data_IF_151211021639
#
_entry.id   IF_151211021639
#
_cell.length_a   1.000
_cell.length_b   1.000
_cell.length_c   1.000
_cell.angle_alpha   90.00
_cell.angle_beta   90.00
_cell.angle_gamma   90.00
#
_symmetry.space_group_name_H-M   'P 1'
#
loop_
_entity.id
_entity.type
_entity.pdbx_description
1 polymer ?
#
# COMPACT_ATOMS: atom_id res chain seq x y z
N UNK A 1 -3.00 -11.46 -58.05
CA UNK A 1 -3.24 -11.18 -56.19
C UNK A 1 -3.61 -9.64 -56.70
N UNK A 2 -5.15 -9.84 -57.33
CA UNK A 2 -5.45 -8.57 -57.66
C UNK A 2 -6.24 -7.90 -55.90
N UNK A 3 -6.01 -6.51 -55.74
CA UNK A 3 -6.22 -5.79 -54.49
C UNK A 3 -7.54 -5.49 -54.96
N UNK A 4 -8.68 -5.15 -53.51
CA UNK A 4 -10.10 -5.15 -54.26
C UNK A 4 -10.29 -3.31 -54.86
N UNK A 5 -10.90 -2.91 -55.80
CA UNK A 5 -11.48 -1.83 -56.14
C UNK A 5 -12.27 -1.08 -54.77
N UNK A 6 -11.00 -0.02 -53.58
CA UNK A 6 -12.25 0.55 -53.11
C UNK A 6 -12.53 2.13 -53.97
N UNK A 7 -13.99 1.93 -53.41
CA UNK A 7 -14.65 3.63 -54.24
C UNK A 7 -14.00 4.61 -53.67
N UNK A 8 -13.89 5.39 -54.32
CA UNK A 8 -13.06 6.64 -53.31
C UNK A 8 -14.59 7.09 -52.21
N UNK A 9 -15.91 6.81 -52.19
CA UNK A 9 -16.92 6.85 -51.53
C UNK A 9 -16.35 6.22 -50.26
N UNK A 10 -15.89 4.73 -50.30
CA UNK A 10 -15.83 3.98 -49.02
C UNK A 10 -14.17 4.56 -48.10
N UNK A 11 -13.17 4.93 -49.01
CA UNK A 11 -12.06 5.60 -48.77
C UNK A 11 -12.41 6.72 -48.16
N UNK A 12 -13.44 7.58 -48.35
CA UNK A 12 -14.04 9.20 -47.79
C UNK A 12 -14.46 8.60 -46.55
N UNK A 13 -15.51 7.57 -46.46
CA UNK A 13 -16.21 6.98 -44.90
C UNK A 13 -15.12 6.20 -44.35
N UNK A 14 -13.81 5.55 -45.06
CA UNK A 14 -13.03 4.84 -43.57
C UNK A 14 -12.48 6.16 -42.98
N UNK A 15 -12.17 7.34 -43.92
CA UNK A 15 -11.14 8.36 -43.62
C UNK A 15 -11.70 9.49 -42.51
N UNK A 16 -12.78 9.19 -42.80
CA UNK A 16 -13.63 10.14 -41.62
C UNK A 16 -14.11 8.95 -40.43
N UNK A 17 -14.56 8.08 -40.31
CA UNK A 17 -14.18 6.88 -39.36
C UNK A 17 -12.77 6.80 -38.39
N UNK A 18 -11.61 6.78 -39.24
CA UNK A 18 -10.43 6.75 -38.53
C UNK A 18 -10.48 8.51 -38.09
N UNK A 19 -10.67 9.68 -38.56
CA UNK A 19 -10.27 10.90 -37.82
C UNK A 19 -11.48 10.93 -36.63
N UNK A 20 -13.07 10.73 -36.70
CA UNK A 20 -13.18 10.82 -35.46
C UNK A 20 -12.58 9.51 -34.33
N UNK A 21 -12.35 8.48 -35.03
CA UNK A 21 -11.93 7.55 -33.48
C UNK A 21 -10.15 8.16 -33.15
N UNK A 22 -9.75 8.53 -33.73
CA UNK A 22 -8.59 9.53 -33.40
C UNK A 22 -8.69 10.88 -32.86
N UNK A 23 -9.74 12.01 -33.04
CA UNK A 23 -10.36 12.68 -32.48
C UNK A 23 -10.67 12.74 -30.53
N UNK A 24 -11.63 11.41 -30.55
CA UNK A 24 -11.91 10.99 -29.62
C UNK A 24 -11.16 10.53 -29.03
N UNK A 25 -9.85 9.69 -28.92
CA UNK A 25 -8.85 8.96 -28.62
C UNK A 25 -8.18 10.30 -28.48
N UNK A 26 -7.90 11.33 -28.99
CA UNK A 26 -6.98 12.58 -28.36
C UNK A 26 -7.86 13.59 -27.34
N UNK A 27 -8.98 13.27 -27.13
CA UNK A 27 -10.07 14.16 -26.47
C UNK A 27 -9.77 13.05 -25.42
N UNK A 28 -9.69 11.75 -25.35
CA UNK A 28 -9.69 11.45 -24.04
C UNK A 28 -8.14 11.18 -23.42
N UNK A 29 -6.98 11.60 -24.18
CA UNK A 29 -6.14 11.41 -23.89
C UNK A 29 -5.58 12.75 -22.92
N UNK A 30 -6.25 13.93 -23.67
CA UNK A 30 -6.42 14.79 -22.93
C UNK A 30 -6.89 15.95 -22.45
N UNK A 31 -8.31 15.15 -21.80
CA UNK A 31 -8.90 14.99 -20.43
C UNK A 31 -8.53 13.96 -19.34
N UNK A 32 -8.04 13.08 -19.42
CA UNK A 32 -7.32 12.02 -18.57
C UNK A 32 -5.79 12.55 -17.81
N UNK A 33 -5.09 13.86 -19.16
CA UNK A 33 -3.66 14.09 -18.72
C UNK A 33 -4.51 15.20 -17.77
N UNK A 34 -5.18 16.18 -18.19
CA UNK A 34 -5.66 17.49 -17.14
C UNK A 34 -6.60 17.05 -15.64
N UNK A 35 -7.20 15.64 -16.25
CA UNK A 35 -7.80 15.24 -14.61
C UNK A 35 -6.83 14.76 -14.01
N UNK A 36 -4.94 14.21 -14.21
CA UNK A 36 -4.47 13.45 -13.55
C UNK A 36 -3.93 14.84 -13.34
N UNK A 37 -3.52 15.76 -13.71
CA UNK A 37 -2.45 17.42 -13.01
C UNK A 37 -3.97 18.03 -11.89
N UNK A 38 -5.34 18.15 -12.00
CA UNK A 38 -6.09 17.92 -10.72
C UNK A 38 -5.75 17.52 -9.55
N UNK A 39 -5.58 16.32 -9.77
CA UNK A 39 -5.47 15.28 -9.01
C UNK A 39 -4.27 15.34 -8.51
N UNK A 40 -3.54 15.65 -9.16
CA UNK A 40 -1.47 15.97 -8.22
C UNK A 40 -1.75 17.05 -7.25
N UNK A 41 -2.70 18.45 -7.89
CA UNK A 41 -2.65 19.50 -7.58
C UNK A 41 -4.02 19.38 -6.01
N UNK A 42 -4.87 18.50 -6.34
CA UNK A 42 -5.40 18.18 -4.86
C UNK A 42 -5.13 17.18 -4.00
N UNK A 43 -4.00 16.41 -4.31
CA UNK A 43 -2.82 15.38 -3.89
C UNK A 43 -2.27 16.29 -2.79
N UNK A 44 -1.57 17.18 -3.49
CA UNK A 44 -0.59 18.71 -2.68
C UNK A 44 -1.24 19.33 -1.57
N UNK A 45 -2.09 19.52 -1.85
CA UNK A 45 -3.82 20.38 -0.61
C UNK A 45 -3.43 19.13 0.36
N UNK A 46 -3.89 17.74 0.29
CA UNK A 46 -4.47 16.80 1.03
C UNK A 46 -2.35 16.51 1.97
N UNK A 47 -1.59 16.94 1.14
CA UNK A 47 -0.21 16.71 2.11
C UNK A 47 0.19 17.98 2.99
N UNK A 48 -0.51 19.00 2.40
CA UNK A 48 -0.11 20.36 3.17
C UNK A 48 -1.04 19.86 4.57
N UNK A 49 -2.32 19.13 4.18
CA UNK A 49 -2.94 19.09 5.85
C UNK A 49 -2.31 18.22 6.47
N UNK A 50 -1.75 16.77 5.94
CA UNK A 50 -0.59 15.96 6.52
C UNK A 50 0.32 16.61 6.91
N UNK A 51 0.85 17.52 6.67
CA UNK A 51 2.21 18.59 7.54
C UNK A 51 1.79 19.45 8.38
N UNK A 52 0.82 19.87 8.43
CA UNK A 52 0.17 20.78 9.60
C UNK A 52 -0.50 19.78 10.62
N UNK A 53 -0.81 18.66 10.39
CA UNK A 53 -1.43 17.43 11.16
C UNK A 53 -0.26 17.23 11.96
N UNK A 54 1.18 17.30 11.30
CA UNK A 54 2.13 16.55 12.09
C UNK A 54 2.54 17.53 13.08
N UNK A 55 2.43 18.72 12.89
CA UNK A 55 3.17 19.74 13.87
C UNK A 55 3.36 19.00 15.54
N UNK A 56 4.17 19.25 15.99
CA UNK A 56 3.77 19.45 17.48
C UNK A 56 2.83 19.70 18.31
N UNK A 57 2.63 21.00 18.20
CA UNK A 57 1.28 21.31 18.84
C UNK A 57 -0.36 21.07 18.18
N UNK A 58 -0.25 20.62 17.07
CA UNK A 58 -1.40 20.06 16.59
C UNK A 58 -2.80 20.02 16.86
N UNK A 59 -3.58 20.49 17.17
CA UNK A 59 -4.83 20.03 17.81
C UNK A 59 -5.52 18.33 17.47
N UNK A 60 -5.96 17.86 18.50
CA UNK A 60 -6.56 16.72 17.86
C UNK A 60 -7.29 16.21 16.37
N UNK A 61 -7.96 17.86 16.30
CA UNK A 61 -8.86 17.73 15.49
C UNK A 61 -8.06 17.90 14.07
N UNK A 62 -6.70 18.56 13.54
CA UNK A 62 -5.81 18.27 12.66
C UNK A 62 -5.94 16.98 12.26
N UNK A 63 -5.59 16.12 13.30
CA UNK A 63 -5.27 14.79 12.64
C UNK A 63 -6.45 13.94 12.18
N UNK A 64 -7.44 14.23 12.60
CA UNK A 64 -9.25 13.97 12.04
C UNK A 64 -9.29 14.44 11.16
N UNK A 65 -9.08 15.63 10.36
CA UNK A 65 -9.09 16.35 9.05
C UNK A 65 -8.16 15.57 8.09
N UNK A 66 -7.19 14.88 8.39
CA UNK A 66 -6.59 14.01 7.45
C UNK A 66 -7.38 12.82 6.69
N UNK A 67 -8.08 12.17 7.31
CA UNK A 67 -8.72 11.13 6.64
C UNK A 67 -9.61 11.72 6.44
N UNK A 68 -10.94 12.96 6.45
CA UNK A 68 -11.50 13.46 5.43
C UNK A 68 -11.22 14.26 4.20
N UNK A 69 -9.70 14.72 4.25
CA UNK A 69 -9.24 14.97 3.18
C UNK A 69 -8.98 14.05 2.15
N UNK A 70 -8.14 13.01 2.72
CA UNK A 70 -7.75 11.75 1.83
C UNK A 70 -9.31 11.03 1.50
N UNK A 71 -10.20 10.91 1.94
CA UNK A 71 -11.51 10.23 1.88
C UNK A 71 -11.93 11.46 0.53
N UNK A 72 -12.11 12.70 0.73
CA UNK A 72 -12.51 13.39 -0.44
C UNK A 72 -11.78 13.91 -1.59
N UNK A 73 -10.64 13.30 -1.72
CA UNK A 73 -9.36 13.15 -2.78
C UNK A 73 -9.84 11.79 -3.52
N UNK A 74 -9.48 10.95 -2.65
CA UNK A 74 -10.14 8.96 -3.38
C UNK A 74 -11.51 9.42 -3.88
N UNK A 75 -12.83 10.04 -3.22
CA UNK A 75 -14.19 10.58 -4.04
C UNK A 75 -13.88 10.91 -5.22
N UNK A 76 -13.02 12.06 -5.31
CA UNK A 76 -13.23 13.12 -6.70
C UNK A 76 -12.40 12.32 -7.53
N UNK A 77 -11.21 11.91 -7.46
CA UNK A 77 -10.13 11.09 -8.22
C UNK A 77 -9.66 9.81 -7.95
N UNK A 78 -10.88 8.87 -7.94
CA UNK A 78 -10.69 7.32 -7.81
C UNK A 78 -9.88 6.62 -8.70
N UNK A 79 -9.75 7.40 -9.72
CA UNK A 79 -8.93 6.79 -11.00
C UNK A 79 -7.27 7.08 -10.97
N UNK A 80 -7.15 8.06 -10.18
CA UNK A 80 -6.11 9.00 -10.12
C UNK A 80 -4.73 8.07 -9.60
N UNK A 81 -3.56 8.28 -10.52
CA UNK A 81 -1.85 7.64 -9.86
C UNK A 81 -2.01 7.62 -8.74
N UNK A 82 -2.20 8.84 -7.80
CA UNK A 82 -2.33 8.69 -6.39
C UNK A 82 -3.35 8.16 -5.47
N UNK A 83 -4.20 7.62 -6.35
CA UNK A 83 -5.62 6.73 -5.30
C UNK A 83 -4.68 6.14 -4.60
N UNK A 84 -3.52 4.93 -5.10
CA UNK A 84 -3.42 3.88 -4.02
C UNK A 84 -2.41 4.61 -2.96
N UNK A 85 -1.51 5.56 -3.14
CA UNK A 85 -1.15 6.73 -2.20
C UNK A 85 -1.77 7.19 -0.92
N UNK A 86 -2.56 7.57 -1.64
CA UNK A 86 -3.72 8.62 -0.84
C UNK A 86 -4.55 7.36 0.17
N UNK A 87 -5.21 6.25 -0.48
CA UNK A 87 -6.03 4.97 0.15
C UNK A 87 -4.73 4.47 1.56
N UNK A 88 -3.24 4.42 1.07
CA UNK A 88 -2.44 3.92 2.24
C UNK A 88 -2.07 5.01 3.03
N UNK A 89 -2.25 6.20 2.86
CA UNK A 89 -2.18 7.29 3.83
C UNK A 89 -3.71 7.21 5.18
N UNK A 90 -4.69 6.97 4.08
CA UNK A 90 -5.76 6.89 4.83
C UNK A 90 -5.79 5.46 6.02
N UNK A 91 -4.94 4.49 5.45
CA UNK A 91 -5.13 3.67 6.24
C UNK A 91 -4.01 3.59 7.91
N UNK A 92 -3.25 4.53 7.23
CA UNK A 92 -2.52 5.14 8.65
C UNK A 92 -3.13 6.19 9.26
N UNK A 93 -3.60 7.02 9.02
CA UNK A 93 -4.45 7.79 9.82
C UNK A 93 -5.60 7.36 10.54
N UNK A 94 -6.49 6.57 9.87
CA UNK A 94 -7.34 5.95 10.44
C UNK A 94 -6.56 4.56 11.72
N UNK A 95 -5.37 3.82 11.37
CA UNK A 95 -4.70 3.00 12.48
C UNK A 95 -4.26 4.27 13.57
N UNK A 96 -3.83 5.32 13.48
CA UNK A 96 -3.52 6.34 13.95
C UNK A 96 -4.84 6.30 15.20
N UNK A 97 -5.74 6.52 14.36
CA UNK A 97 -7.15 6.50 15.41
C UNK A 97 -7.57 5.38 15.95
N UNK A 98 -7.19 4.36 16.14
CA UNK A 98 -7.15 3.51 16.42
C UNK A 98 -8.84 2.26 15.96
N UNK A 99 -8.90 3.47 14.95
CA UNK A 99 -10.06 2.16 13.52
C UNK A 99 -9.72 1.31 13.06
N UNK A 100 -9.47 0.45 13.68
CA UNK A 100 -8.57 -1.25 12.65
C UNK A 100 -9.12 -1.56 11.85
N UNK A 101 -10.67 -1.84 11.69
CA UNK A 101 -11.09 -1.92 10.70
C UNK A 101 -11.13 -1.52 9.31
N UNK A 102 -11.32 -0.31 9.52
CA UNK A 102 -11.34 0.88 8.77
C UNK A 102 -10.49 1.43 7.88
N UNK A 103 -9.53 1.09 8.74
CA UNK A 103 -7.95 1.08 8.34
C UNK A 103 -7.66 -0.25 7.29
N UNK A 104 -7.61 -1.21 7.77
CA UNK A 104 -7.73 -2.53 7.03
C UNK A 104 -8.62 -1.90 5.79
N UNK A 105 -9.71 -1.56 5.69
CA UNK A 105 -10.30 -1.30 4.66
C UNK A 105 -9.77 -0.36 3.56
N UNK A 106 -9.32 0.87 3.98
CA UNK A 106 -8.20 1.75 3.07
C UNK A 106 -6.80 0.75 2.51
N UNK A 107 -6.22 0.61 3.47
CA UNK A 107 -5.27 -0.03 2.69
C UNK A 107 -4.94 -1.30 1.73
N UNK A 108 -6.60 -1.98 2.23
CA UNK A 108 -7.05 -3.09 0.39
C UNK A 108 -7.42 -2.03 -0.39
N UNK A 109 -8.20 -0.93 -0.16
CA UNK A 109 -8.28 0.21 -1.50
C UNK A 109 -6.58 0.14 -2.03
N UNK A 110 -5.74 0.50 -1.54
CA UNK A 110 -4.54 0.86 -1.94
C UNK A 110 -3.82 -0.11 -2.80
N UNK A 111 -4.17 -1.39 -2.09
CA UNK A 111 -3.38 -2.43 -2.78
C UNK A 111 -4.13 -2.65 -4.11
N UNK A 112 -5.80 -2.55 -4.15
CA UNK A 112 -6.94 -2.78 -5.24
C UNK A 112 -6.34 -1.54 -6.16
N UNK A 113 -6.05 -0.06 -6.23
CA UNK A 113 -5.98 1.05 -6.37
C UNK A 113 -4.31 1.14 -7.08
N UNK A 114 -3.20 0.10 -7.14
CA UNK A 114 -2.17 -0.11 -7.77
C UNK A 114 -1.02 -0.01 -6.77
N UNK A 115 -1.09 0.27 -5.72
CA UNK A 115 0.19 -0.01 -4.81
C UNK A 115 1.25 -1.09 -5.41
N UNK A 116 2.29 -0.53 -5.43
CA UNK A 116 2.89 -1.48 -5.97
C UNK A 116 4.74 -1.18 -4.89
N UNK A 117 5.81 -1.87 -4.99
CA UNK A 117 6.88 -1.71 -4.65
C UNK A 117 6.84 -1.84 -3.05
N UNK A 118 7.33 -0.67 -2.70
CA UNK A 118 7.30 0.06 -1.39
C UNK A 118 6.06 0.00 -0.56
N UNK A 119 5.08 0.60 -1.25
CA UNK A 119 3.93 1.01 -0.98
C UNK A 119 3.21 -0.13 -0.98
N UNK A 120 3.18 -1.46 -1.65
CA UNK A 120 2.49 -2.25 -1.65
C UNK A 120 2.84 -3.36 -0.19
N UNK A 121 4.30 -3.36 -0.08
CA UNK A 121 4.56 -4.08 1.26
C UNK A 121 4.02 -3.07 2.83
N UNK A 122 3.91 -1.78 2.05
CA UNK A 122 3.61 -1.03 3.64
C UNK A 122 2.42 -0.97 3.62
N UNK A 123 1.21 -0.85 2.54
CA UNK A 123 -0.05 -1.27 3.11
C UNK A 123 -0.29 -3.12 3.42
N UNK A 124 0.40 -3.95 2.86
CA UNK A 124 0.25 -5.21 3.37
C UNK A 124 0.79 -5.12 4.89
N UNK A 125 1.93 -4.62 5.46
CA UNK A 125 1.91 -4.28 6.47
C UNK A 125 0.84 -3.77 7.69
N UNK A 126 0.58 -2.79 7.06
CA UNK A 126 -0.84 -1.69 7.88
C UNK A 126 -2.00 -3.05 8.36
N UNK A 127 -2.25 -3.56 7.13
CA UNK A 127 -3.26 -4.77 7.27
C UNK A 127 -2.76 -5.58 8.48
N UNK A 128 -1.56 -6.27 8.74
CA UNK A 128 -1.13 -7.26 10.08
C UNK A 128 -0.91 -6.56 10.78
N UNK A 129 -0.60 -5.02 11.15
CA UNK A 129 -0.21 -4.27 12.54
C UNK A 129 -2.00 -4.13 12.77
N UNK A 130 -2.85 -3.86 12.09
CA UNK A 130 -3.76 -3.45 12.83
C UNK A 130 -4.44 -4.89 13.57
N UNK A 131 -4.42 -6.06 12.76
CA UNK A 131 -4.90 -6.94 13.55
C UNK A 131 -4.06 -7.35 14.99
N UNK A 132 -2.95 -7.21 15.01
CA UNK A 132 -1.85 -7.07 15.60
C UNK A 132 -2.55 -6.42 16.70
N UNK A 133 -2.62 -4.86 16.35
CA UNK A 133 -3.33 -4.14 17.19
C UNK A 133 -4.57 -4.49 18.48
N UNK A 134 -5.25 -5.07 17.78
CA UNK A 134 -6.59 -5.90 17.77
C UNK A 134 -6.05 -7.21 18.78
N UNK A 135 -5.24 -7.39 19.09
CA UNK A 135 -4.75 -8.48 19.90
C UNK A 135 -5.13 -9.90 19.25
N UNK A 136 -5.66 -10.03 17.69
CA UNK A 136 -5.84 -11.25 17.04
C UNK A 136 -4.72 -11.45 16.20
N UNK A 137 -3.92 -12.02 16.80
CA UNK A 137 -2.78 -12.53 16.67
C UNK A 137 -1.86 -13.90 15.94
N UNK A 138 -2.91 -14.53 15.60
CA UNK A 138 -3.25 -15.38 14.57
C UNK A 138 -3.73 -14.97 13.37
N UNK A 139 -4.42 -13.77 12.53
CA UNK A 139 -4.92 -13.53 11.36
C UNK A 139 -3.67 -12.08 11.48
N UNK A 140 -2.89 -11.78 11.88
CA UNK A 140 -1.79 -10.62 12.01
C UNK A 140 -0.59 -11.55 11.76
N UNK A 141 -0.03 -13.00 12.40
CA UNK A 141 0.77 -13.56 11.73
C UNK A 141 0.28 -14.05 10.38
N UNK A 142 -0.80 -14.15 9.65
CA UNK A 142 -0.93 -14.53 8.63
C UNK A 142 -0.70 -13.63 7.63
N UNK A 143 -1.37 -12.82 8.29
CA UNK A 143 -1.06 -11.15 7.36
C UNK A 143 -0.03 -10.77 7.08
N UNK A 144 1.13 -10.69 7.97
CA UNK A 144 2.24 -10.69 8.24
C UNK A 144 3.32 -11.76 7.18
N UNK A 145 3.09 -12.51 7.22
CA UNK A 145 3.15 -13.81 6.40
C UNK A 145 3.18 -13.41 4.40
N UNK A 146 1.72 -12.92 4.42
CA UNK A 146 1.30 -12.30 3.22
C UNK A 146 2.01 -11.31 2.86
N UNK A 147 2.36 -10.41 3.67
CA UNK A 147 3.32 -8.99 3.40
C UNK A 147 4.66 -9.29 3.46
N UNK A 148 5.22 -11.12 3.61
CA UNK A 148 6.24 -11.17 3.00
C UNK A 148 6.52 -12.18 1.73
N UNK A 149 5.31 -12.49 1.38
CA UNK A 149 5.43 -12.97 0.22
C UNK A 149 6.17 -12.07 -0.77
N UNK A 150 7.32 -12.57 -1.89
CA UNK A 150 7.65 -12.45 -2.89
C UNK A 150 8.57 -11.48 -2.46
N UNK A 151 8.91 -10.89 -1.54
CA UNK A 151 10.05 -10.00 -0.63
C UNK A 151 11.22 -10.78 -0.43
N UNK A 152 12.51 -10.11 -0.81
CA UNK A 152 13.79 -10.92 -0.71
C UNK A 152 14.34 -10.67 0.39
N UNK A 153 15.60 -11.12 1.24
CA UNK A 153 16.02 -10.77 2.13
C UNK A 153 16.62 -9.05 1.78
N UNK A 154 17.50 -8.80 1.31
CA UNK A 154 17.90 -7.18 1.01
C UNK A 154 16.75 -6.32 0.76
N UNK A 155 15.45 -7.19 0.47
CA UNK A 155 14.49 -5.72 0.45
C UNK A 155 13.85 -4.67 1.66
N UNK A 156 13.58 -3.29 1.55
CA UNK A 156 13.36 -2.80 2.17
C UNK A 156 12.09 -3.29 2.47
N UNK A 157 11.88 -3.36 4.54
CA UNK A 157 10.94 -3.66 5.59
C UNK A 157 11.21 -5.29 5.62
N UNK A 158 11.80 -6.11 4.77
CA UNK A 158 11.46 -7.71 5.20
C UNK A 158 12.11 -8.05 6.49
N UNK A 159 13.62 -7.32 6.86
CA UNK A 159 13.43 -7.90 8.68
C UNK A 159 12.24 -7.58 9.48
N UNK A 160 11.98 -6.62 9.27
CA UNK A 160 11.02 -5.96 10.24
C UNK A 160 9.58 -6.92 10.02
N UNK A 161 9.45 -7.15 9.54
CA UNK A 161 8.20 -7.77 9.40
C UNK A 161 8.67 -9.34 9.35
N UNK A 162 9.79 -10.03 9.20
CA UNK A 162 10.15 -11.10 10.29
C UNK A 162 10.03 -11.17 11.71
N UNK A 163 10.76 -9.86 12.36
CA UNK A 163 10.21 -9.97 13.44
C UNK A 163 8.99 -9.26 14.05
N UNK A 164 8.13 -8.63 12.91
CA UNK A 164 6.86 -8.31 13.85
C UNK A 164 5.78 -10.04 13.50
N UNK A 165 6.25 -10.72 12.83
CA UNK A 165 5.82 -12.31 12.30
C UNK A 165 5.72 -12.92 13.72
N UNK A 166 7.29 -13.05 14.09
CA UNK A 166 7.66 -13.67 15.04
C UNK A 166 7.10 -13.37 16.40
N UNK A 167 7.19 -11.64 16.73
CA UNK A 167 6.59 -11.68 17.93
C UNK A 167 4.97 -11.95 17.64
N UNK A 168 4.29 -11.78 16.50
CA UNK A 168 2.63 -12.25 16.46
C UNK A 168 2.60 -13.54 16.71
N UNK A 169 3.13 -14.50 16.31
CA UNK A 169 3.19 -15.81 16.32
C UNK A 169 3.60 -16.07 18.19
N UNK A 170 4.51 -15.53 18.60
CA UNK A 170 4.80 -15.58 20.51
C UNK A 170 3.39 -15.37 20.77
N UNK A 171 2.59 -13.90 20.41
CA UNK A 171 1.83 -13.69 20.91
C UNK A 171 0.36 -15.15 20.74
N UNK A 172 0.42 -15.40 20.12
CA UNK A 172 -0.59 -16.34 19.25
C UNK A 172 -0.29 -17.60 20.11
N UNK A 173 0.77 -18.40 20.97
CA UNK A 173 1.42 -18.93 21.23
C UNK A 173 1.92 -19.74 20.91
N UNK A 174 1.82 -19.68 19.83
CA UNK A 174 3.01 -20.51 18.73
C UNK A 174 4.65 -20.38 18.72
N UNK A 175 5.06 -20.63 19.57
CA UNK A 175 6.28 -20.66 19.81
C UNK A 175 7.17 -21.52 18.95
N UNK A 176 7.14 -22.67 18.27
CA UNK A 176 8.30 -23.11 17.40
C UNK A 176 8.06 -23.05 16.00
N UNK A 177 7.16 -21.94 15.68
CA UNK A 177 6.78 -21.04 14.84
C UNK A 177 7.79 -19.72 14.85
N UNK A 178 7.37 -19.19 15.84
CA UNK A 178 8.39 -17.74 16.50
C UNK A 178 9.80 -18.25 16.01
N UNK A 179 10.11 -19.04 16.94
CA UNK A 179 11.74 -19.71 17.19
C UNK A 179 12.28 -20.05 15.70
N UNK A 180 11.83 -20.55 14.63
CA UNK A 180 11.70 -21.32 13.26
C UNK A 180 12.27 -18.95 12.68
N UNK A 181 10.85 -18.20 12.66
CA UNK A 181 10.98 -17.26 11.66
C UNK A 181 12.02 -16.36 12.44
N UNK A 182 12.67 -16.09 13.76
CA UNK A 182 13.71 -15.44 14.09
C UNK A 182 15.24 -16.08 13.53
N UNK A 183 15.49 -18.00 13.73
CA UNK A 183 16.18 -18.28 13.11
C UNK A 183 16.42 -18.37 11.54
N UNK A 184 15.26 -18.03 10.92
CA UNK A 184 15.58 -17.85 9.35
C UNK A 184 15.45 -16.25 9.48
N UNK A 185 15.92 -15.23 10.27
CA UNK A 185 15.98 -13.81 10.32
C UNK A 185 17.54 -13.85 10.51
N UNK A 186 18.10 -14.32 11.42
CA UNK A 186 19.55 -14.54 11.57
C UNK A 186 20.52 -14.99 10.61
N UNK A 187 19.77 -16.11 9.71
CA UNK A 187 20.65 -16.93 8.71
C UNK A 187 20.45 -15.81 7.63
N UNK A 188 19.48 -15.63 6.98
CA UNK A 188 19.13 -14.37 6.10
C UNK A 188 19.66 -12.99 6.45
N UNK A 189 20.16 -12.46 7.47
CA UNK A 189 20.28 -11.05 7.84
C UNK A 189 21.08 -11.10 8.72
N UNK A 190 22.34 -11.95 8.47
CA UNK A 190 23.41 -12.05 10.13
C UNK A 190 23.91 -10.55 10.07
N UNK A 191 23.98 -9.62 9.24
CA UNK A 191 24.34 -8.48 9.23
C UNK A 191 22.99 -7.51 9.98
N UNK A 192 22.20 -8.14 10.48
CA UNK A 192 20.98 -7.32 10.88
C UNK A 192 21.48 -6.26 12.01
N UNK A 193 21.12 -4.79 12.09
CA UNK A 193 21.29 -4.47 13.76
C UNK A 193 20.42 -5.03 14.91
N UNK A 194 19.25 -5.66 14.88
CA UNK A 194 18.88 -6.85 15.60
C UNK A 194 18.69 -7.48 15.71
N UNK A 195 19.69 -8.33 15.26
CA UNK A 195 20.37 -9.82 15.49
C UNK A 195 20.24 -9.92 17.07
N UNK A 196 21.13 -8.94 17.98
CA UNK A 196 21.27 -8.86 19.57
C UNK A 196 19.52 -9.66 20.06
N UNK A 197 18.66 -8.10 19.42
CA UNK A 197 17.33 -8.42 20.43
C UNK A 197 16.96 -9.95 19.69
N UNK A 198 17.16 -10.50 18.61
CA UNK A 198 16.69 -11.75 18.34
C UNK A 198 16.92 -12.78 19.00
N UNK A 199 18.52 -12.73 19.04
CA UNK A 199 19.28 -13.91 20.01
C UNK A 199 18.84 -13.77 21.18
N UNK A 200 18.77 -12.84 21.85
CA UNK A 200 18.16 -12.57 23.21
C UNK A 200 16.86 -13.22 23.55
N UNK A 201 16.14 -13.24 22.15
CA UNK A 201 14.58 -13.16 22.48
C UNK A 201 14.43 -14.79 22.10
N UNK A 202 15.21 -15.47 21.09
CA UNK A 202 15.39 -16.95 20.99
C UNK A 202 15.64 -17.53 22.23
N UNK A 203 16.76 -17.28 23.24
CA UNK A 203 17.16 -17.63 24.74
C UNK A 203 16.14 -17.60 25.70
N UNK A 204 15.00 -16.33 25.24
CA UNK A 204 13.95 -16.66 26.38
C UNK A 204 12.74 -17.18 25.94
N UNK A 205 12.72 -17.62 24.52
CA UNK A 205 12.13 -18.92 24.39
C UNK A 205 12.95 -20.34 24.50
N UNK A 206 13.66 -20.35 25.00
CA UNK A 206 14.24 -21.54 25.18
C UNK A 206 14.48 -22.43 24.13
N UNK A 207 15.13 -21.28 22.81
CA UNK A 207 15.78 -21.82 21.96
C UNK A 207 17.17 -21.69 21.94
N UNK A 208 18.49 -23.30 22.04
CA UNK A 208 19.67 -22.77 22.55
C UNK A 208 19.85 -22.25 21.67
N UNK A 209 21.31 -21.65 21.66
CA UNK A 209 21.94 -20.26 20.81
C UNK A 209 23.15 -21.31 19.72
#
# INVERSE_FOLDING_TARGET
MSWPDISWRTAAWIATGLAVVVAAGAGLWLWSTLQERRALEAYAEVMTVMTTARAPDAPPAARAAVAGALEGFLARYPGSRRAGQAACELGNARSDARQWEAARGAYRIALAKGAQGTLRTLAQAGIAYTWEAERNFTRAGEAYRAALAGLKPSDFYYEQLLIDLGRSQEMAGQKDRAIATYQRLLKERPGSPRAGDVRGRLATLGAAS
#
